data_IF_163679270308
#
_entry.id   IF_163679270308
#
_cell.length_a   1.000
_cell.length_b   1.000
_cell.length_c   1.000
_cell.angle_alpha   90.00
_cell.angle_beta   90.00
_cell.angle_gamma   90.00
#
_symmetry.space_group_name_H-M   'P 1'
#
loop_
_entity.id
_entity.type
_entity.pdbx_description
1 polymer ?
#
# COMPACT_ATOMS: atom_id res chain seq x y z
N UNK A 1 -0.40 38.49 -12.77
CA UNK A 1 0.51 38.55 -12.05
C UNK A 1 -0.06 38.09 -10.68
N UNK A 2 0.25 37.20 -9.58
CA UNK A 2 0.69 35.73 -9.65
C UNK A 2 0.89 35.14 -8.79
N UNK A 3 -0.29 34.24 -8.74
CA UNK A 3 -0.12 33.39 -7.54
C UNK A 3 0.30 33.08 -6.06
N UNK A 4 -1.19 33.33 -5.07
CA UNK A 4 -0.86 33.15 -3.71
C UNK A 4 -1.72 31.79 -3.76
N UNK A 5 -1.06 30.73 -4.62
CA UNK A 5 -1.95 29.16 -4.22
C UNK A 5 -0.77 28.88 -2.80
N UNK A 6 -1.57 29.23 -1.71
CA UNK A 6 -0.98 28.75 -0.22
C UNK A 6 -1.34 27.07 0.01
N UNK A 7 -0.53 26.55 -0.80
CA UNK A 7 -1.07 24.93 -0.77
C UNK A 7 -0.39 24.48 0.20
N UNK A 8 -1.01 24.09 1.13
CA UNK A 8 -0.13 23.59 2.81
C UNK A 8 0.34 22.20 2.39
N UNK A 9 1.50 22.39 1.62
CA UNK A 9 2.16 20.79 1.26
C UNK A 9 2.22 20.56 2.72
N UNK A 10 2.08 19.90 3.42
CA UNK A 10 2.29 18.64 4.37
C UNK A 10 3.49 18.19 3.76
N UNK A 11 4.74 18.52 4.44
CA UNK A 11 5.69 17.53 4.16
C UNK A 11 5.45 16.36 5.11
N UNK A 12 5.36 15.25 4.24
CA UNK A 12 5.58 14.22 4.61
C UNK A 12 6.33 13.50 5.81
N UNK A 13 6.41 12.61 6.66
CA UNK A 13 7.07 12.93 7.39
C UNK A 13 7.74 11.02 6.77
N UNK A 14 9.63 11.07 7.34
CA UNK A 14 10.01 10.07 6.79
C UNK A 14 9.26 8.75 6.48
N UNK A 15 8.91 8.51 7.45
CA UNK A 15 7.55 7.03 8.05
C UNK A 15 6.54 7.52 6.88
N UNK A 16 5.63 8.03 6.88
CA UNK A 16 5.02 8.29 5.94
C UNK A 16 5.48 7.83 4.57
N UNK A 17 6.91 8.46 3.93
CA UNK A 17 6.73 8.37 3.13
C UNK A 17 7.81 6.71 2.56
N UNK A 18 8.32 6.08 3.66
CA UNK A 18 8.81 5.04 3.80
C UNK A 18 7.49 3.60 3.35
N UNK A 19 6.45 3.90 3.97
CA UNK A 19 5.43 3.42 4.04
C UNK A 19 4.55 3.29 2.59
N UNK A 20 4.65 4.77 2.46
CA UNK A 20 4.10 4.79 0.89
C UNK A 20 4.78 4.07 -0.57
N UNK A 21 6.25 4.17 -0.47
CA UNK A 21 7.17 3.51 -0.59
C UNK A 21 7.09 1.93 -1.05
N UNK A 22 6.77 1.43 -0.13
CA UNK A 22 6.33 -0.31 0.50
C UNK A 22 4.69 -0.61 0.00
N UNK A 23 4.29 0.14 0.03
CA UNK A 23 2.47 0.02 -0.53
C UNK A 23 2.87 -0.39 -2.13
N UNK A 24 3.71 0.81 -3.08
CA UNK A 24 3.94 0.93 -4.31
C UNK A 24 4.84 -0.45 -4.33
N UNK A 25 5.48 -0.68 -3.64
CA UNK A 25 6.55 -1.83 -4.03
C UNK A 25 5.64 -3.09 -4.35
N UNK A 26 4.67 -3.58 -2.93
CA UNK A 26 3.99 -4.39 -2.82
C UNK A 26 2.79 -4.74 -3.95
N UNK A 27 2.23 -3.72 -4.57
CA UNK A 27 1.43 -3.66 -5.75
C UNK A 27 2.40 -3.87 -6.83
N UNK A 28 3.19 -3.63 -7.00
CA UNK A 28 4.64 -4.07 -8.38
C UNK A 28 4.56 -5.51 -8.25
N UNK A 29 4.63 -5.93 -7.27
CA UNK A 29 5.06 -7.86 -7.04
C UNK A 29 3.85 -8.23 -6.93
N UNK A 30 2.27 -7.89 -6.69
CA UNK A 30 1.17 -8.58 -7.11
C UNK A 30 0.97 -8.13 -8.45
N UNK A 31 0.78 -7.22 -9.04
CA UNK A 31 0.78 -6.95 -10.76
C UNK A 31 1.64 -7.93 -11.18
N UNK A 32 2.96 -8.13 -11.37
CA UNK A 32 3.91 -8.61 -12.16
C UNK A 32 3.39 -10.73 -11.62
N UNK A 33 3.32 -11.22 -10.29
CA UNK A 33 2.43 -11.90 -9.99
C UNK A 33 1.03 -13.00 -10.56
N UNK A 34 0.40 -11.72 -10.86
CA UNK A 34 -0.90 -11.87 -11.76
C UNK A 34 -0.38 -12.41 -13.32
N UNK A 35 0.66 -11.49 -13.63
CA UNK A 35 0.86 -11.41 -15.14
C UNK A 35 1.51 -13.17 -15.78
N UNK A 36 1.95 -13.81 -15.01
CA UNK A 36 2.81 -14.75 -14.70
C UNK A 36 1.99 -16.17 -13.90
N UNK A 37 0.67 -15.88 -13.38
CA UNK A 37 -0.19 -16.74 -13.15
C UNK A 37 0.15 -17.01 -11.06
N UNK A 38 1.65 -16.72 -10.97
CA UNK A 38 2.15 -16.82 -9.68
C UNK A 38 1.38 -17.01 -8.59
N UNK A 39 1.56 -17.30 -7.21
CA UNK A 39 0.88 -17.00 -5.75
C UNK A 39 1.71 -15.99 -5.57
N UNK A 40 1.53 -15.62 -4.02
CA UNK A 40 2.28 -13.87 -3.39
C UNK A 40 2.38 -14.92 -2.30
N UNK A 41 3.72 -15.38 -1.68
CA UNK A 41 4.20 -15.36 -0.60
C UNK A 41 4.15 -14.44 0.58
N UNK A 42 3.02 -13.96 1.54
CA UNK A 42 3.21 -12.66 2.88
C UNK A 42 3.38 -13.42 4.26
N UNK A 43 4.38 -12.03 4.91
CA UNK A 43 4.25 -12.74 6.34
C UNK A 43 3.18 -11.60 6.71
N UNK A 44 2.16 -13.01 7.69
CA UNK A 44 1.35 -11.89 8.59
C UNK A 44 1.61 -12.81 10.06
N UNK A 45 0.95 -12.32 10.69
CA UNK A 45 0.73 -12.90 12.32
C UNK A 45 1.74 -13.98 12.30
N UNK A 46 3.38 -13.69 12.18
CA UNK A 46 4.27 -14.49 12.34
C UNK A 46 4.15 -15.68 11.47
N UNK A 47 3.42 -16.20 10.69
CA UNK A 47 3.01 -17.14 9.78
C UNK A 47 3.49 -16.88 8.28
N UNK A 48 3.96 -17.70 7.60
CA UNK A 48 4.18 -17.68 5.92
C UNK A 48 3.12 -18.27 5.40
N UNK A 49 2.37 -16.93 4.70
CA UNK A 49 0.97 -17.64 3.98
C UNK A 49 1.19 -17.58 2.52
N UNK A 50 1.10 -18.55 1.89
CA UNK A 50 0.65 -18.73 -0.20
C UNK A 50 -0.82 -17.87 -0.20
N UNK A 51 -0.88 -16.70 -1.14
CA UNK A 51 -2.07 -16.34 -1.18
C UNK A 51 -2.06 -15.93 -2.43
N UNK A 52 -3.25 -16.03 -2.85
CA UNK A 52 -3.52 -15.84 -4.72
C UNK A 52 -3.54 -14.43 -4.78
N UNK A 53 -3.12 -13.89 -6.07
CA UNK A 53 -3.48 -12.22 -6.45
C UNK A 53 -4.15 -11.99 -5.98
N UNK A 54 -5.59 -12.70 -6.14
CA UNK A 54 -7.48 -12.09 -5.79
C UNK A 54 -6.90 -11.91 -4.58
N UNK A 55 -6.76 -12.41 -3.71
CA UNK A 55 -6.83 -12.55 -2.10
C UNK A 55 -6.04 -11.39 -1.72
N UNK A 56 -4.98 -10.88 -2.19
CA UNK A 56 -3.67 -9.81 -2.00
C UNK A 56 -4.81 -8.47 -2.78
N UNK A 57 -5.03 -8.45 -3.42
CA UNK A 57 -6.53 -7.37 -3.74
C UNK A 57 -7.72 -6.78 -2.82
N UNK A 58 -7.70 -8.11 -2.62
CA UNK A 58 -8.95 -7.37 -1.62
C UNK A 58 -8.10 -6.98 -0.22
N UNK A 59 -6.99 -7.23 0.05
CA UNK A 59 -6.34 -6.85 1.41
C UNK A 59 -5.83 -5.87 1.21
N UNK A 60 -5.17 -5.44 0.36
CA UNK A 60 -4.69 -4.04 -0.13
C UNK A 60 -5.94 -3.17 -0.29
N UNK A 61 -7.02 -3.09 -0.68
CA UNK A 61 -8.56 -2.41 -0.56
C UNK A 61 -8.67 -2.29 0.92
N UNK A 62 -8.74 -3.36 1.84
CA UNK A 62 -9.16 -3.05 3.30
C UNK A 62 -8.35 -2.03 3.82
N UNK A 63 -7.03 -2.47 3.95
CA UNK A 63 -5.85 -1.45 4.25
C UNK A 63 -5.87 0.12 3.94
N UNK A 64 -6.08 0.46 2.96
CA UNK A 64 -6.47 1.51 2.36
C UNK A 64 -7.81 2.59 2.86
N UNK A 65 -8.62 1.50 3.75
CA UNK A 65 -9.79 2.35 4.29
C UNK A 65 -9.25 2.13 5.73
N UNK A 66 -8.45 1.21 6.61
CA UNK A 66 -8.46 0.96 8.21
C UNK A 66 -7.02 2.53 8.38
N UNK A 67 -6.25 3.11 7.26
CA UNK A 67 -5.67 4.04 8.01
C UNK A 67 -6.51 5.01 8.21
N UNK A 68 -7.72 5.13 7.36
CA UNK A 68 -8.38 6.96 7.86
C UNK A 68 -9.29 6.76 8.60
N UNK A 69 -9.32 5.75 9.83
CA UNK A 69 -10.61 5.61 11.12
C UNK A 69 -9.60 5.71 12.60
N UNK A 70 -7.95 5.31 12.21
CA UNK A 70 -7.53 5.54 13.74
C UNK A 70 -7.16 6.86 13.81
N UNK A 71 -7.92 8.04 13.36
CA UNK A 71 -7.63 9.33 14.13
C UNK A 71 -9.07 9.63 15.07
N UNK A 72 -9.20 8.84 16.28
CA UNK A 72 -10.23 9.46 17.23
C UNK A 72 -9.10 9.80 18.46
#
# INVERSE_FOLDING_TARGET
MGDLVNGNMKKMTLTEKVEAAFQQAAILVIERARQTGTSVIVWEDDHVLERTCDEMEVLLKINQQGVVSRRK
#
